data_IF_492870501490
#
_entry.id   IF_492870501490
#
_cell.length_a   1.000
_cell.length_b   1.000
_cell.length_c   1.000
_cell.angle_alpha   90.00
_cell.angle_beta   90.00
_cell.angle_gamma   90.00
#
_symmetry.space_group_name_H-M   'P 1'
#
loop_
_entity.id
_entity.type
_entity.pdbx_description
1 polymer ?
#
# COMPACT_ATOMS: atom_id res chain seq x y z
N UNK A 1 9.27 6.47 -18.86
CA UNK A 1 9.64 5.56 -18.32
C UNK A 1 8.99 5.02 -17.35
N UNK A 2 8.11 3.92 -17.49
CA UNK A 2 6.96 3.05 -16.79
C UNK A 2 7.78 3.06 -15.60
N UNK A 3 7.46 3.65 -14.30
CA UNK A 3 7.48 2.93 -13.00
C UNK A 3 7.93 1.62 -12.90
N UNK A 4 8.96 0.59 -12.61
CA UNK A 4 8.96 -0.71 -12.70
C UNK A 4 8.40 -0.73 -11.30
N UNK A 5 7.30 -2.20 -11.30
CA UNK A 5 7.14 -2.94 -9.98
C UNK A 5 8.35 -2.48 -9.13
N UNK A 6 9.47 -2.80 -8.90
CA UNK A 6 10.55 -2.55 -8.11
C UNK A 6 10.64 -0.98 -7.37
N UNK A 7 10.30 -0.11 -8.49
CA UNK A 7 10.60 1.51 -8.40
C UNK A 7 9.94 1.55 -7.50
N UNK A 8 8.47 1.31 -7.53
CA UNK A 8 7.38 1.48 -6.36
C UNK A 8 7.33 0.48 -5.33
N UNK A 9 7.65 -0.41 -5.23
CA UNK A 9 7.81 -0.99 -3.99
C UNK A 9 9.44 -0.37 -3.03
N UNK A 10 10.51 -0.02 -3.66
CA UNK A 10 11.30 0.75 -3.08
C UNK A 10 11.05 2.27 -2.81
N UNK A 11 10.36 3.19 -3.33
CA UNK A 11 9.62 4.02 -3.21
C UNK A 11 8.67 4.32 -2.14
N UNK A 12 7.66 3.40 -2.02
CA UNK A 12 6.87 2.90 -0.61
C UNK A 12 7.65 2.10 0.49
N UNK A 13 8.62 1.30 0.18
CA UNK A 13 9.35 1.08 1.65
C UNK A 13 10.20 2.25 2.22
N UNK A 14 11.09 3.27 1.11
CA UNK A 14 11.50 4.56 1.84
C UNK A 14 10.55 5.54 2.41
N UNK A 15 9.03 5.59 1.64
CA UNK A 15 8.22 6.67 2.53
C UNK A 15 7.65 5.86 3.82
N UNK A 16 7.28 4.89 3.74
CA UNK A 16 6.83 3.94 5.24
C UNK A 16 7.61 3.78 6.02
N UNK A 17 8.94 3.83 5.63
CA UNK A 17 9.89 3.27 6.50
C UNK A 17 9.92 3.27 7.91
N UNK A 18 9.76 2.45 8.92
CA UNK A 18 9.81 2.94 10.83
C UNK A 18 8.29 3.09 10.71
N UNK A 19 7.15 3.19 10.02
CA UNK A 19 5.82 3.14 10.23
C UNK A 19 5.48 1.91 9.77
N UNK A 20 5.38 1.15 8.53
CA UNK A 20 4.84 -0.33 8.55
C UNK A 20 6.15 -0.78 7.93
N UNK A 21 6.34 -2.53 8.73
CA UNK A 21 7.25 -3.13 8.12
C UNK A 21 7.56 -3.40 6.89
N UNK A 22 8.83 -3.38 5.90
CA UNK A 22 8.92 -3.74 4.78
C UNK A 22 8.02 -4.94 4.47
N UNK A 23 7.77 -6.30 5.15
CA UNK A 23 7.65 -7.26 4.29
C UNK A 23 5.56 -7.21 4.45
N UNK A 24 4.99 -6.53 5.16
CA UNK A 24 3.95 -5.82 5.21
C UNK A 24 3.62 -4.80 3.41
N UNK A 25 4.76 -3.60 3.53
CA UNK A 25 4.70 -3.16 2.30
C UNK A 25 4.63 -3.99 1.07
N UNK A 26 5.68 -5.10 0.95
CA UNK A 26 5.78 -5.80 0.13
C UNK A 26 4.43 -6.71 -0.47
N UNK A 27 3.10 -6.96 0.59
CA UNK A 27 2.30 -7.62 0.58
C UNK A 27 1.01 -6.78 0.27
N UNK A 28 1.04 -5.54 0.84
CA UNK A 28 0.06 -4.56 0.19
C UNK A 28 0.26 -4.16 -1.70
N UNK A 29 1.69 -4.03 -1.88
CA UNK A 29 1.65 -3.35 -3.36
C UNK A 29 1.56 -5.20 -4.00
N UNK A 30 1.51 -6.13 -3.42
CA UNK A 30 1.14 -7.20 -4.47
C UNK A 30 -0.18 -7.59 -4.09
N UNK A 31 -0.66 -7.33 -3.45
CA UNK A 31 -2.52 -7.27 -3.37
C UNK A 31 -2.84 -6.56 -4.42
N UNK A 32 -2.54 -4.82 -4.10
CA UNK A 32 -2.78 -3.94 -5.37
C UNK A 32 -2.98 -4.59 -6.74
N UNK A 33 -1.71 -5.13 -6.81
CA UNK A 33 -1.40 -5.71 -8.17
C UNK A 33 -2.24 -6.80 -8.42
N UNK A 34 -2.41 -7.37 -7.87
CA UNK A 34 -3.79 -8.73 -7.74
C UNK A 34 -4.99 -8.25 -8.52
N UNK A 35 -5.39 -7.42 -7.75
CA UNK A 35 -6.22 -6.87 -7.71
C UNK A 35 -6.75 -5.92 -8.84
N UNK A 36 -5.61 -5.46 -9.71
CA UNK A 36 -5.70 -4.54 -10.96
C UNK A 36 -5.68 -5.34 -12.03
N UNK A 37 -5.23 -6.71 -12.10
CA UNK A 37 -5.20 -7.73 -12.77
C UNK A 37 -6.74 -8.71 -13.17
N UNK A 38 -7.38 -8.82 -11.99
CA UNK A 38 -8.35 -9.15 -11.60
C UNK A 38 -9.24 -8.21 -12.26
N UNK A 39 -9.21 -6.80 -11.91
CA UNK A 39 -10.22 -6.09 -12.63
C UNK A 39 -10.32 -6.17 -14.16
N UNK A 40 -9.75 -6.82 -14.78
CA UNK A 40 -9.78 -6.97 -16.31
C UNK A 40 -8.82 -5.76 -17.22
N UNK A 41 -7.93 -5.49 -16.71
CA UNK A 41 -6.68 -4.78 -17.30
C UNK A 41 -5.75 -5.98 -17.77
N UNK A 42 -5.38 -5.98 -18.98
CA UNK A 42 -4.45 -7.14 -19.53
C UNK A 42 -3.39 -7.24 -18.44
N UNK A 43 -1.93 -8.06 -18.74
CA UNK A 43 -1.55 -8.63 -17.97
C UNK A 43 -0.25 -7.57 -17.94
N UNK A 44 -0.27 -6.43 -17.70
CA UNK A 44 0.54 -5.27 -17.19
C UNK A 44 1.37 -5.29 -16.00
N UNK A 45 2.62 -5.54 -16.21
CA UNK A 45 3.41 -5.97 -14.85
C UNK A 45 3.38 -4.72 -14.08
N UNK A 46 3.33 -3.53 -14.13
CA UNK A 46 2.96 -2.28 -13.67
C UNK A 46 1.83 -2.12 -14.00
N UNK A 47 0.42 -1.93 -13.67
CA UNK A 47 -0.75 -1.45 -14.10
C UNK A 47 -1.06 0.24 -13.24
N UNK A 48 -1.22 1.14 -14.33
CA UNK A 48 -1.59 2.54 -14.51
C UNK A 48 -2.46 3.02 -12.73
N UNK A 49 -1.82 3.26 -11.65
CA UNK A 49 -2.02 4.08 -10.23
C UNK A 49 -2.02 2.77 -9.14
N UNK A 50 -1.18 1.47 -9.58
CA UNK A 50 -0.88 0.27 -8.52
C UNK A 50 -0.74 1.14 -7.64
N UNK A 51 0.81 1.65 -7.72
CA UNK A 51 1.20 2.93 -6.26
C UNK A 51 0.39 3.97 -5.72
N UNK A 52 -0.64 4.63 -6.30
CA UNK A 52 -1.52 5.43 -5.51
C UNK A 52 -2.20 4.65 -4.94
N UNK A 53 -2.93 3.15 -5.36
CA UNK A 53 -3.98 2.52 -4.50
C UNK A 53 -3.16 1.41 -3.25
N UNK A 54 -1.86 1.27 -3.36
CA UNK A 54 -0.60 0.63 -2.27
C UNK A 54 -0.36 1.55 -1.25
N UNK A 55 -0.19 2.67 -2.05
CA UNK A 55 0.02 3.93 -0.83
C UNK A 55 -1.43 4.43 0.07
N UNK A 56 -2.01 4.55 -0.19
CA UNK A 56 -3.83 4.70 0.03
C UNK A 56 -3.75 3.76 1.15
N UNK A 57 -3.58 2.07 1.07
CA UNK A 57 -3.97 1.06 1.90
C UNK A 57 -2.42 1.06 2.75
N UNK A 58 -1.61 1.46 2.50
CA UNK A 58 0.08 1.69 3.65
C UNK A 58 -0.42 2.60 4.55
N UNK A 59 -1.41 4.04 4.08
CA UNK A 59 -1.62 5.09 4.75
C UNK A 59 -2.50 4.51 5.97
N UNK A 60 -3.52 3.93 5.62
CA UNK A 60 -4.60 3.10 6.35
C UNK A 60 -3.86 2.15 7.25
N UNK A 61 -3.71 1.34 6.57
CA UNK A 61 -2.40 0.48 7.89
C UNK A 61 -1.79 1.13 9.18
N UNK A 62 -0.72 2.23 8.36
CA UNK A 62 -0.13 2.89 9.31
C UNK A 62 -0.69 3.77 9.91
N UNK A 63 -1.96 4.32 9.83
CA UNK A 63 -3.04 4.83 11.13
C UNK A 63 -3.21 3.97 11.75
N UNK A 64 -3.83 2.73 11.49
CA UNK A 64 -4.39 1.84 12.58
C UNK A 64 -3.65 1.15 13.49
N UNK A 65 -2.36 1.27 12.97
CA UNK A 65 -1.05 1.44 13.73
C UNK A 65 -0.32 2.25 14.93
N UNK A 66 -1.39 3.64 14.89
CA UNK A 66 -1.46 5.22 15.32
C UNK A 66 -2.91 5.12 16.20
N UNK A 67 -3.69 4.33 16.42
CA UNK A 67 -4.81 4.42 17.31
C UNK A 67 -4.70 3.49 17.97
N UNK A 68 -4.49 3.87 19.64
CA UNK A 68 -5.32 3.75 20.76
C UNK A 68 -5.87 5.07 21.04
N UNK A 69 -7.18 5.03 21.36
CA UNK A 69 -8.18 6.32 22.12
C UNK A 69 -8.58 7.03 21.14
N UNK A 70 -9.96 6.74 20.90
CA UNK A 70 -11.11 7.85 21.56
C UNK A 70 -11.75 7.33 22.15
N UNK A 71 -12.11 7.67 23.46
CA UNK A 71 -12.78 7.59 24.41
C UNK A 71 -14.20 6.59 24.21
N UNK A 72 -14.63 5.55 25.39
CA UNK A 72 -14.30 5.68 27.03
C UNK A 72 -14.91 6.91 27.31
N UNK A 73 -16.23 7.53 27.26
CA UNK A 73 -16.80 8.60 27.86
C UNK A 73 -18.12 8.60 27.55
N UNK A 74 -19.05 7.95 27.76
CA UNK A 74 -20.75 8.43 27.74
C UNK A 74 -20.91 7.87 28.95
N UNK A 75 -21.34 8.98 29.67
CA UNK A 75 -22.24 9.10 30.67
C UNK A 75 -23.35 8.51 31.35
#
# INVERSE_FOLDING_TARGET
>A
MPDSYADVVERLCGEFDGRVPLPMVAQIVRQCRREAVCSGSTADPNPPGLESAARERLLAASTTRGTPSSADETS
#
